data_IF_949817083696
#
_entry.id   IF_949817083696
#
_cell.length_a   1.000
_cell.length_b   1.000
_cell.length_c   1.000
_cell.angle_alpha   90.00
_cell.angle_beta   90.00
_cell.angle_gamma   90.00
#
_symmetry.space_group_name_H-M   'P 1'
#
loop_
_entity.id
_entity.type
_entity.pdbx_description
1 polymer ?
#
# COMPACT_ATOMS: atom_id res chain seq x y z
N UNK A 1 25.38 50.70 11.45
CA UNK A 1 24.80 49.71 12.13
C UNK A 1 24.11 49.31 11.92
N UNK A 2 24.28 47.31 12.06
CA UNK A 2 24.46 45.96 11.68
C UNK A 2 23.84 45.29 10.83
N UNK A 3 23.81 45.00 9.66
CA UNK A 3 23.14 43.59 9.02
C UNK A 3 22.92 42.74 10.38
N UNK A 4 21.59 42.20 10.34
CA UNK A 4 21.14 40.86 10.48
C UNK A 4 19.92 40.63 10.13
N UNK A 5 19.29 40.01 9.10
CA UNK A 5 18.38 38.86 9.45
C UNK A 5 18.40 38.06 7.86
N UNK A 6 18.93 37.11 7.46
CA UNK A 6 18.44 36.78 6.32
C UNK A 6 19.16 34.82 6.46
N UNK A 7 18.87 33.98 7.35
CA UNK A 7 19.05 32.57 7.39
C UNK A 7 18.26 32.16 8.41
N UNK A 8 17.30 31.56 8.16
CA UNK A 8 17.25 30.47 8.96
C UNK A 8 15.80 29.24 7.85
N UNK A 9 15.54 29.28 6.94
CA UNK A 9 14.58 28.24 6.55
C UNK A 9 15.19 27.58 5.77
N UNK A 10 16.49 27.09 5.27
CA UNK A 10 16.98 26.07 4.17
C UNK A 10 17.52 24.95 5.05
N UNK A 11 17.90 24.88 6.66
CA UNK A 11 18.69 23.97 7.32
C UNK A 11 17.48 22.82 8.31
N UNK A 12 16.57 23.21 8.39
CA UNK A 12 15.15 22.56 8.83
C UNK A 12 14.56 21.35 7.87
N UNK A 13 14.66 21.90 6.75
CA UNK A 13 13.84 20.93 5.62
C UNK A 13 14.82 19.86 5.07
N UNK A 14 16.26 20.19 5.04
CA UNK A 14 17.49 19.17 4.85
C UNK A 14 17.42 17.61 5.76
N UNK A 15 17.23 18.12 6.88
CA UNK A 15 17.52 17.18 8.22
C UNK A 15 16.13 16.64 8.53
N UNK A 16 15.06 17.02 8.05
CA UNK A 16 13.69 16.52 8.18
C UNK A 16 13.33 15.50 6.89
N UNK A 17 14.06 15.98 5.57
CA UNK A 17 14.00 15.02 4.64
C UNK A 17 14.91 13.48 4.67
N UNK A 18 16.15 13.80 5.33
CA UNK A 18 17.30 13.46 5.55
C UNK A 18 16.92 11.99 7.07
N UNK A 19 16.03 12.80 7.74
CA UNK A 19 15.09 11.75 8.95
C UNK A 19 13.65 10.94 8.28
N UNK A 20 13.40 10.98 7.43
CA UNK A 20 11.87 10.56 6.75
C UNK A 20 12.81 9.35 6.11
N UNK A 21 13.79 9.57 5.28
CA UNK A 21 14.63 9.01 4.72
C UNK A 21 15.27 7.76 5.28
N UNK A 22 15.86 7.79 6.78
CA UNK A 22 16.44 7.07 7.39
C UNK A 22 15.03 6.07 8.09
N UNK A 23 13.97 6.71 8.03
CA UNK A 23 12.75 6.05 9.24
C UNK A 23 12.01 4.96 7.73
N UNK A 24 12.03 5.58 6.61
CA UNK A 24 11.97 4.59 5.70
C UNK A 24 12.51 3.21 5.04
N UNK A 25 13.67 3.92 5.30
CA UNK A 25 14.90 2.36 4.86
C UNK A 25 14.95 1.69 6.27
N UNK A 26 14.45 2.25 7.28
CA UNK A 26 14.07 1.12 8.21
C UNK A 26 12.85 0.07 8.09
N UNK A 27 11.68 0.73 7.77
CA UNK A 27 10.59 0.08 7.70
C UNK A 27 10.68 -0.89 6.54
N UNK A 28 11.65 -1.08 5.23
CA UNK A 28 12.23 -1.41 4.25
C UNK A 28 13.01 -2.62 4.74
N UNK A 29 14.22 -2.57 5.84
CA UNK A 29 15.43 -3.85 6.50
C UNK A 29 13.95 -4.51 7.25
N UNK A 30 13.05 -3.61 8.16
CA UNK A 30 12.21 -4.29 9.03
C UNK A 30 11.20 -5.77 8.18
N UNK A 31 10.58 -5.04 7.41
CA UNK A 31 9.77 -5.88 6.07
C UNK A 31 10.86 -6.93 5.24
N UNK A 32 12.00 -6.85 4.95
CA UNK A 32 12.70 -7.79 4.16
C UNK A 32 13.03 -9.02 5.56
N UNK A 33 13.93 -8.38 7.13
CA UNK A 33 14.04 -8.89 7.83
C UNK A 33 12.97 -9.97 7.78
N UNK A 34 11.43 -9.20 8.33
CA UNK A 34 10.63 -10.81 8.66
C UNK A 34 10.36 -10.99 7.86
N UNK A 35 10.47 -10.82 6.03
CA UNK A 35 10.19 -12.07 5.17
C UNK A 35 11.11 -12.50 5.12
N UNK A 36 12.58 -12.50 5.37
CA UNK A 36 13.50 -13.58 5.17
C UNK A 36 13.58 -14.81 6.54
N UNK A 37 12.67 -14.21 7.88
CA UNK A 37 12.73 -14.61 9.14
C UNK A 37 11.23 -15.78 8.71
N UNK A 38 10.63 -15.41 7.83
CA UNK A 38 9.94 -16.25 7.48
C UNK A 38 9.91 -17.40 6.63
N UNK A 39 10.93 -16.87 5.63
CA UNK A 39 10.70 -17.96 4.07
C UNK A 39 10.58 -18.91 4.08
N UNK A 40 10.34 -20.05 3.50
CA UNK A 40 10.42 -21.25 3.21
C UNK A 40 10.45 -21.85 2.18
N UNK A 41 11.05 -22.86 2.08
CA UNK A 41 11.73 -23.79 0.55
C UNK A 41 10.48 -23.78 -0.32
N UNK A 42 10.39 -23.46 -1.35
CA UNK A 42 9.52 -23.53 -2.52
C UNK A 42 8.23 -22.87 -2.08
N UNK A 43 7.99 -22.07 -1.35
CA UNK A 43 6.99 -21.49 -1.20
C UNK A 43 7.03 -19.39 -1.16
N UNK A 44 6.22 -19.20 -1.81
CA UNK A 44 6.47 -17.78 -1.90
C UNK A 44 6.68 -17.03 -0.89
N UNK A 45 6.53 -15.59 -1.36
CA UNK A 45 6.13 -14.30 0.31
C UNK A 45 5.37 -13.48 -0.74
N UNK A 46 4.53 -13.31 0.82
CA UNK A 46 3.37 -11.98 0.00
C UNK A 46 3.52 -10.85 1.13
N UNK A 47 4.24 -9.51 1.08
CA UNK A 47 3.81 -8.31 1.37
C UNK A 47 2.28 -7.78 1.09
N UNK A 48 1.88 -7.89 2.45
CA UNK A 48 0.39 -6.95 1.93
C UNK A 48 0.81 -5.52 2.68
N UNK A 49 0.65 -4.39 2.01
CA UNK A 49 0.76 -3.44 2.09
C UNK A 49 -0.68 -2.14 2.05
N UNK A 50 -1.00 -1.78 3.67
CA UNK A 50 -2.63 -1.17 3.77
C UNK A 50 -2.18 0.04 4.60
N UNK A 51 -3.31 1.04 4.53
CA UNK A 51 -2.72 2.35 4.73
C UNK A 51 -3.68 3.48 3.91
N UNK A 52 -3.90 4.49 4.56
CA UNK A 52 -5.17 5.13 3.76
C UNK A 52 -4.54 6.15 2.30
N UNK A 53 -4.88 6.81 1.56
CA UNK A 53 -4.65 7.27 0.74
C UNK A 53 -3.62 8.30 0.96
N UNK A 54 -3.19 8.59 0.25
CA UNK A 54 -1.79 9.39 -0.16
C UNK A 54 -0.82 9.22 1.66
N UNK A 55 -1.07 7.64 2.46
CA UNK A 55 0.29 7.34 2.79
C UNK A 55 1.87 6.84 2.99
N UNK A 56 1.80 6.89 1.40
CA UNK A 56 3.02 6.32 1.14
C UNK A 56 3.31 4.80 0.49
N UNK A 57 2.01 3.95 0.60
CA UNK A 57 2.01 2.62 0.22
C UNK A 57 2.65 2.25 -1.36
N UNK A 58 2.47 3.23 -2.07
CA UNK A 58 2.73 2.61 -2.99
C UNK A 58 4.35 2.95 -3.76
N UNK A 59 4.96 3.87 -2.74
CA UNK A 59 6.60 4.07 -3.05
C UNK A 59 7.18 3.13 -1.79
N UNK A 60 6.81 2.50 -0.83
CA UNK A 60 7.23 1.67 -0.04
C UNK A 60 6.83 0.35 -0.99
N UNK A 61 6.07 0.41 -2.07
CA UNK A 61 5.97 -1.35 -2.17
C UNK A 61 6.81 -0.85 -3.67
N UNK A 62 6.87 0.47 -4.56
CA UNK A 62 8.12 0.27 -5.55
C UNK A 62 9.51 0.19 -5.03
N UNK A 63 9.58 0.71 -3.75
CA UNK A 63 11.39 0.88 -2.99
C UNK A 63 11.54 -0.79 -2.91
N UNK A 64 10.36 -1.73 -2.44
CA UNK A 64 10.83 -3.06 -2.12
C UNK A 64 10.98 -3.81 -3.46
N UNK A 65 9.68 -3.14 -4.13
CA UNK A 65 10.21 -3.97 -5.89
C UNK A 65 11.30 -3.97 -6.31
N UNK A 66 12.24 -2.87 -5.77
CA UNK A 66 13.39 -2.17 -7.03
C UNK A 66 14.69 -3.42 -5.80
N UNK A 67 14.19 -3.45 -4.43
CA UNK A 67 15.26 -4.57 -3.67
C UNK A 67 15.36 -5.56 -3.65
N UNK A 68 13.53 -5.88 -4.27
CA UNK A 68 14.11 -7.96 -4.18
C UNK A 68 13.87 -8.42 -5.34
N UNK A 69 13.30 -7.05 -6.71
CA UNK A 69 12.50 -7.63 -7.88
C UNK A 69 11.31 -8.58 -7.93
N UNK A 70 10.36 -8.06 -6.46
CA UNK A 70 9.63 -8.96 -6.44
C UNK A 70 8.22 -7.96 -7.04
N UNK A 71 7.32 -9.14 -7.50
CA UNK A 71 5.94 -8.49 -8.45
C UNK A 71 4.84 -7.11 -7.69
N UNK A 72 4.62 -6.26 -7.58
CA UNK A 72 3.88 -5.19 -7.07
C UNK A 72 2.18 -5.30 -8.27
N UNK A 73 1.26 -5.64 -6.91
CA UNK A 73 -0.14 -5.47 -7.61
C UNK A 73 -0.74 -4.56 -6.93
N UNK A 74 -1.61 -3.80 -7.59
CA UNK A 74 -2.04 -2.26 -6.92
C UNK A 74 -3.64 -2.35 -7.07
N UNK A 75 -4.17 -2.40 -5.89
CA UNK A 75 -5.76 -1.91 -5.64
C UNK A 75 -6.44 -1.18 -6.60
N UNK A 76 -5.36 0.24 -6.83
CA UNK A 76 -6.13 0.92 -7.35
C UNK A 76 -5.99 0.62 -9.13
N UNK A 77 -5.75 -0.67 -9.50
CA UNK A 77 -6.30 -1.17 -10.74
C UNK A 77 -7.14 -1.97 -11.11
N UNK A 78 -7.83 -2.04 -10.04
CA UNK A 78 -8.79 -3.01 -9.88
C UNK A 78 -10.33 -2.78 -9.36
N UNK A 79 -10.01 -1.81 -8.20
CA UNK A 79 -11.29 -1.50 -7.46
C UNK A 79 -12.32 -0.64 -8.29
N UNK A 80 -13.56 -1.03 -8.29
CA UNK A 80 -14.55 -0.93 -8.92
C UNK A 80 -15.57 0.41 -8.80
N UNK A 81 -14.74 0.79 -9.66
CA UNK A 81 -15.23 2.75 -9.44
C UNK A 81 -15.31 3.20 -7.79
N UNK A 82 -15.17 4.12 -7.26
CA UNK A 82 -15.29 5.64 -6.21
C UNK A 82 -16.17 4.73 -5.60
N UNK A 83 -17.10 3.86 -5.38
CA UNK A 83 -17.56 3.01 -3.98
C UNK A 83 -17.10 1.65 -4.19
N UNK A 84 -16.08 0.95 -4.79
CA UNK A 84 -15.52 -0.29 -4.77
C UNK A 84 -14.83 -0.72 -3.83
N UNK A 85 -14.40 -0.03 -2.39
CA UNK A 85 -13.20 -0.35 -1.50
C UNK A 85 -13.70 -1.96 -1.00
N UNK A 86 -14.84 -2.56 -0.71
CA UNK A 86 -14.80 -3.42 -0.16
C UNK A 86 -14.80 -4.38 -1.11
N UNK A 87 -15.24 -4.34 -1.84
CA UNK A 87 -15.44 -5.07 -3.32
C UNK A 87 -13.72 -5.75 -3.99
N UNK A 88 -12.92 -4.65 -4.30
CA UNK A 88 -11.58 -4.50 -4.38
C UNK A 88 -10.78 -5.36 -3.16
N UNK A 89 -11.43 -4.97 -2.16
CA UNK A 89 -10.42 -5.70 -1.04
C UNK A 89 -10.92 -7.15 -1.20
N UNK A 90 -12.05 -7.54 -1.31
CA UNK A 90 -12.36 -9.16 -1.34
C UNK A 90 -11.78 -9.73 -2.43
N UNK A 91 -11.68 -9.06 -3.37
CA UNK A 91 -10.97 -9.23 -5.09
C UNK A 91 -9.45 -10.16 -4.62
N UNK A 92 -8.74 -9.32 -3.54
CA UNK A 92 -7.48 -9.83 -3.39
C UNK A 92 -7.60 -11.34 -2.78
N UNK A 93 -8.44 -11.39 -1.72
CA UNK A 93 -8.27 -12.86 -1.28
C UNK A 93 -8.83 -13.96 -2.58
N UNK A 94 -9.85 -13.42 -3.20
CA UNK A 94 -11.00 -13.88 -3.72
C UNK A 94 -10.17 -14.59 -5.53
N UNK A 95 -8.96 -13.98 -5.88
CA UNK A 95 -8.85 -13.64 -7.07
C UNK A 95 -7.04 -13.16 -7.67
N UNK A 96 -6.63 -12.10 -6.34
CA UNK A 96 -5.08 -12.19 -6.79
C UNK A 96 -4.22 -12.94 -5.65
N UNK A 97 -4.67 -13.79 -4.54
CA UNK A 97 -3.38 -14.17 -4.03
C UNK A 97 -4.28 -15.89 -4.22
N UNK A 98 -5.60 -16.36 -4.55
CA UNK A 98 -6.23 -17.35 -5.21
C UNK A 98 -5.03 -18.55 -5.69
N UNK A 99 -5.00 -20.01 -5.40
CA UNK A 99 -3.95 -20.90 -5.84
C UNK A 99 -4.18 -20.96 -7.03
N UNK A 100 -5.40 -21.27 -7.44
CA UNK A 100 -5.62 -21.73 -9.74
C UNK A 100 -5.95 -20.54 -10.10
N UNK A 101 -5.21 -20.17 -11.23
CA UNK A 101 -5.22 -19.40 -12.64
C UNK A 101 -4.96 -17.78 -11.57
N UNK A 102 -4.45 -17.14 -10.44
CA UNK A 102 -4.49 -15.57 -9.73
C UNK A 102 -4.38 -15.11 -10.71
N UNK A 103 -5.00 -13.66 -10.67
CA UNK A 103 -5.65 -12.29 -11.09
C UNK A 103 -5.81 -11.64 -10.73
N UNK A 104 -6.22 -10.76 -11.44
CA UNK A 104 -7.94 -9.29 -11.46
C UNK A 104 -7.94 -9.12 -12.68
N UNK A 105 -9.00 -9.13 -12.52
CA UNK A 105 -9.93 -8.05 -13.53
C UNK A 105 -9.20 -6.26 -13.57
N UNK A 106 -8.86 -5.64 -14.26
CA UNK A 106 -8.44 -4.33 -14.13
C UNK A 106 -10.10 -4.06 -14.48
N UNK A 107 -9.80 -2.66 -13.75
CA UNK A 107 -10.53 -1.53 -14.16
C UNK A 107 -10.64 -0.19 -14.72
N UNK A 108 -11.63 -0.02 -15.98
CA UNK A 108 -11.25 0.45 -16.64
C UNK A 108 -12.12 2.03 -15.95
N UNK A 109 -11.49 3.09 -15.37
CA UNK A 109 -11.87 4.38 -14.50
C UNK A 109 -12.31 5.00 -15.60
N UNK A 110 -12.70 5.39 -16.71
CA UNK A 110 -12.99 6.19 -17.70
C UNK A 110 -14.11 5.91 -18.29
N UNK A 111 -13.97 4.02 -18.58
CA UNK A 111 -15.40 3.38 -19.13
C UNK A 111 -16.39 3.08 -17.50
N UNK A 112 -16.06 3.10 -16.57
CA UNK A 112 -16.32 2.91 -15.01
C UNK A 112 -16.95 1.00 -15.60
N UNK A 113 -16.08 0.32 -15.74
CA UNK A 113 -16.62 -1.58 -16.20
C UNK A 113 -15.13 -1.97 -16.19
N UNK A 114 -15.50 -3.09 -16.14
CA UNK A 114 -14.13 -4.03 -15.83
C UNK A 114 -13.56 -4.11 -17.59
N UNK A 115 -12.24 -4.62 -17.20
CA UNK A 115 -11.56 -4.27 -18.68
C UNK A 115 -11.00 -5.97 -18.89
N UNK A 116 -9.48 -6.27 -18.69
CA UNK A 116 -9.08 -7.35 -19.24
C UNK A 116 -8.10 -7.76 -17.68
N UNK A 117 -8.29 -9.04 -18.00
CA UNK A 117 -7.64 -10.01 -17.09
C UNK A 117 -6.23 -10.00 -16.68
N UNK A 118 -5.43 -9.43 -15.74
CA UNK A 118 -4.02 -9.41 -15.35
C UNK A 118 -3.61 -10.96 -14.61
N UNK A 119 -3.17 -11.66 -15.49
CA UNK A 119 -2.52 -12.58 -14.59
C UNK A 119 -1.51 -12.38 -13.58
N UNK A 120 -1.22 -13.57 -12.50
CA UNK A 120 -0.04 -13.58 -11.62
C UNK A 120 0.25 -14.59 -11.45
N UNK A 121 1.48 -15.20 -11.57
CA UNK A 121 2.08 -16.06 -11.71
C UNK A 121 1.96 -16.78 -9.76
N UNK A 122 1.51 -18.24 -9.76
CA UNK A 122 1.45 -18.85 -8.11
C UNK A 122 2.49 -18.49 -7.60
N UNK A 123 3.73 -18.82 -8.30
CA UNK A 123 4.97 -18.94 -7.84
C UNK A 123 5.76 -17.28 -7.32
N UNK A 124 5.44 -16.20 -7.74
CA UNK A 124 6.32 -15.10 -7.35
C UNK A 124 6.00 -14.67 -6.23
N UNK A 125 7.21 -13.98 -5.57
CA UNK A 125 6.90 -13.80 -4.61
C UNK A 125 6.10 -11.74 -5.10
N UNK A 126 5.09 -11.79 -4.18
CA UNK A 126 4.39 -10.76 -4.41
C UNK A 126 4.18 -9.55 -3.37
N UNK A 127 4.30 -8.21 -3.60
CA UNK A 127 3.75 -7.06 -3.11
C UNK A 127 2.39 -7.03 -3.39
N UNK A 128 1.24 -6.69 -2.05
CA UNK A 128 -0.07 -6.14 -2.89
C UNK A 128 -0.45 -5.02 -1.39
N UNK A 129 -0.77 -3.57 -2.51
CA UNK A 129 -0.56 -2.97 -1.94
C UNK A 129 -1.89 -1.89 -1.96
N UNK A 130 -2.55 -1.40 -1.29
CA UNK A 130 -3.69 -0.55 -1.52
C UNK A 130 -4.71 -1.17 -0.22
N UNK A 131 -5.74 0.26 0.29
CA UNK A 131 -6.69 0.25 1.03
C UNK A 131 -7.53 -0.73 0.97
N UNK A 132 -7.10 -1.50 2.56
CA UNK A 132 -8.19 -2.87 1.92
C UNK A 132 -7.38 -4.16 1.92
N UNK A 133 -5.96 -4.05 1.68
CA UNK A 133 -5.26 -5.37 1.24
C UNK A 133 -4.48 -6.23 2.61
N UNK A 134 -5.01 -5.70 3.60
CA UNK A 134 -4.87 -6.24 4.94
C UNK A 134 -6.37 -6.50 5.54
N UNK A 135 -6.69 -7.82 5.15
CA UNK A 135 -8.02 -8.33 6.44
C UNK A 135 -8.19 -9.79 6.68
N UNK A 136 -8.60 -10.11 7.45
CA UNK A 136 -8.81 -11.77 8.32
C UNK A 136 -8.54 -12.61 7.03
N UNK A 137 -9.24 -12.30 5.98
CA UNK A 137 -9.33 -12.99 4.64
C UNK A 137 -8.25 -13.23 3.78
N UNK A 138 -7.33 -11.75 3.84
CA UNK A 138 -6.51 -11.85 3.01
C UNK A 138 -5.26 -12.05 3.33
N UNK A 139 -5.19 -12.21 4.69
CA UNK A 139 -3.79 -12.93 5.26
C UNK A 139 -3.88 -14.38 5.54
N UNK A 140 -5.26 -14.90 5.70
CA UNK A 140 -5.08 -16.51 5.90
C UNK A 140 -4.83 -17.20 4.68
N UNK A 141 -5.34 -16.37 2.96
CA UNK A 141 -5.01 -16.96 1.91
C UNK A 141 -3.60 -16.71 1.07
N UNK A 142 -3.21 -15.57 1.79
CA UNK A 142 -1.63 -15.57 1.58
C UNK A 142 -1.00 -16.46 2.87
N UNK A 143 -1.35 -17.14 3.67
CA UNK A 143 -0.42 -18.17 4.59
C UNK A 143 -0.61 -19.04 3.96
N UNK A 144 -2.12 -19.77 3.30
CA UNK A 144 -2.44 -20.94 2.43
C UNK A 144 -1.00 -21.13 1.41
N UNK A 145 -1.06 -19.64 0.45
CA UNK A 145 -0.08 -19.40 -0.43
C UNK A 145 1.63 -19.70 0.45
N UNK A 146 1.94 -18.97 0.97
CA UNK A 146 3.28 -19.30 1.83
C UNK A 146 3.49 -18.21 2.75
N UNK A 147 4.46 -17.41 2.81
CA UNK A 147 4.94 -16.33 3.77
C UNK A 147 4.13 -15.10 3.44
N UNK A 148 3.62 -14.91 4.68
CA UNK A 148 3.01 -13.61 4.96
C UNK A 148 4.00 -12.15 5.59
N UNK A 149 3.93 -11.31 4.78
CA UNK A 149 4.22 -10.13 6.28
C UNK A 149 3.42 -9.05 5.69
N UNK A 150 2.93 -8.61 6.74
CA UNK A 150 1.27 -7.15 6.66
C UNK A 150 2.14 -6.16 7.29
N UNK A 151 1.36 -5.05 7.11
CA UNK A 151 2.39 -3.80 6.68
C UNK A 151 1.18 -2.67 7.05
N UNK A 152 0.99 -1.41 8.16
CA UNK A 152 0.23 -0.90 8.14
C UNK A 152 0.76 0.49 8.52
N UNK A 153 0.66 1.46 6.96
CA UNK A 153 1.20 3.03 6.78
C UNK A 153 0.14 3.88 6.92
N UNK A 154 0.34 5.14 7.72
CA UNK A 154 -0.09 6.02 8.33
C UNK A 154 0.57 7.39 8.36
N UNK A 155 0.01 8.29 8.52
CA UNK A 155 0.54 9.88 8.69
C UNK A 155 -0.76 10.92 8.61
N UNK A 156 -0.40 11.93 9.52
CA UNK A 156 -1.34 13.14 9.17
C UNK A 156 -2.48 13.35 8.09
N UNK A 157 -3.71 13.48 8.30
CA UNK A 157 -4.65 13.03 7.11
C UNK A 157 -4.49 14.48 6.39
N UNK A 158 -4.33 15.78 6.79
CA UNK A 158 -3.79 16.55 6.13
C UNK A 158 -2.86 16.44 4.78
N UNK A 159 -1.78 16.24 5.55
CA UNK A 159 -0.77 15.83 4.75
C UNK A 159 -1.15 15.00 3.42
N UNK A 160 -1.58 13.86 4.28
CA UNK A 160 -2.05 12.67 3.21
C UNK A 160 -2.78 12.89 2.07
N UNK A 161 -3.80 13.80 2.83
CA UNK A 161 -4.90 14.87 1.51
C UNK A 161 -4.06 15.34 0.56
N UNK A 162 -3.13 15.95 0.77
CA UNK A 162 -2.39 17.05 0.14
C UNK A 162 -1.28 16.29 -0.57
N UNK A 163 -1.02 14.94 -0.10
CA UNK A 163 -0.06 14.23 -1.23
C UNK A 163 -0.87 13.21 -2.12
N UNK A 164 -2.27 13.29 -1.82
CA UNK A 164 -3.28 12.50 -2.88
C UNK A 164 -3.58 13.26 -3.81
N UNK A 165 -4.22 14.49 -3.80
CA UNK A 165 -4.37 15.49 -4.65
C UNK A 165 -3.39 16.15 -5.47
N UNK A 166 -2.05 15.81 -4.97
CA UNK A 166 -0.84 16.17 -5.70
C UNK A 166 -0.98 15.59 -6.95
N UNK A 167 -0.75 14.20 -6.53
CA UNK A 167 -0.90 13.38 -7.47
C UNK A 167 -1.77 13.14 -8.20
N UNK A 168 -3.15 13.02 -7.87
CA UNK A 168 -4.63 12.63 -8.76
C UNK A 168 -5.17 14.00 -8.27
N UNK A 169 -5.40 15.49 -9.27
CA UNK A 169 -5.90 16.08 -8.93
C UNK A 169 -7.51 15.97 -9.91
N UNK A 170 -7.88 15.18 -10.26
CA UNK A 170 -9.29 14.28 -10.25
C UNK A 170 -9.69 13.49 -9.36
N UNK A 171 -9.02 13.52 -8.15
CA UNK A 171 -9.47 12.74 -6.96
C UNK A 171 -10.02 13.62 -6.08
N UNK A 172 -10.05 15.11 -6.04
CA UNK A 172 -11.08 16.15 -5.24
C UNK A 172 -12.64 16.01 -5.29
N UNK A 173 -12.90 15.80 -6.26
CA UNK A 173 -14.05 15.23 -6.36
C UNK A 173 -14.71 14.35 -5.39
N UNK A 174 -14.03 13.21 -5.13
CA UNK A 174 -14.45 11.73 -4.64
C UNK A 174 -13.73 11.54 -3.26
N UNK A 175 -12.53 12.58 -3.27
CA UNK A 175 -11.92 12.19 -1.55
C UNK A 175 -12.53 12.05 -0.18
N UNK A 176 -14.26 12.83 -0.14
CA UNK A 176 -14.95 12.41 0.93
C UNK A 176 -15.63 11.40 0.55
N UNK A 177 -16.21 10.85 -0.62
CA UNK A 177 -16.35 9.62 -0.84
C UNK A 177 -15.57 8.56 -0.66
N UNK A 178 -13.78 8.28 -0.91
CA UNK A 178 -13.31 7.47 -0.86
C UNK A 178 -13.00 7.39 0.79
N UNK A 179 -12.90 8.61 1.71
CA UNK A 179 -12.01 8.86 2.52
C UNK A 179 -13.07 8.20 3.68
N UNK A 180 -14.56 8.43 3.48
CA UNK A 180 -15.54 7.21 4.28
C UNK A 180 -15.28 5.80 4.09
N UNK A 181 -15.51 5.46 2.81
CA UNK A 181 -14.96 3.86 2.62
C UNK A 181 -13.76 3.38 3.59
N UNK A 182 -12.72 4.30 3.56
CA UNK A 182 -11.28 4.00 4.48
C UNK A 182 -11.71 3.85 5.72
N UNK A 183 -12.58 4.70 6.05
CA UNK A 183 -12.98 4.81 7.66
C UNK A 183 -13.81 3.34 8.08
N UNK A 184 -14.52 2.96 7.18
CA UNK A 184 -15.41 2.04 7.22
C UNK A 184 -14.62 0.99 7.66
N UNK A 185 -13.51 0.56 6.61
CA UNK A 185 -13.08 -0.67 6.38
C UNK A 185 -11.74 -0.40 7.57
N UNK A 186 -11.21 0.62 7.83
CA UNK A 186 -10.79 0.91 8.79
C UNK A 186 -10.42 0.23 10.49
N UNK A 187 -12.21 0.66 10.29
CA UNK A 187 -13.16 0.30 11.66
C UNK A 187 -13.93 -1.58 12.07
N UNK A 188 -13.84 -1.84 10.68
CA UNK A 188 -14.56 -2.88 10.76
C UNK A 188 -14.03 -3.87 10.41
N UNK A 189 -12.88 -4.49 9.28
CA UNK A 189 -12.20 -4.93 8.31
C UNK A 189 -10.77 -5.22 8.35
N UNK A 190 -10.61 -3.99 8.97
CA UNK A 190 -8.49 -4.21 9.03
C UNK A 190 -8.29 -5.34 9.96
N UNK A 191 -7.52 -6.12 9.33
CA UNK A 191 -6.52 -6.96 10.50
C UNK A 191 -5.55 -6.11 11.00
N UNK A 192 -4.68 -6.79 11.54
CA UNK A 192 -3.98 -6.57 12.47
C UNK A 192 -2.86 -6.76 12.02
N UNK A 193 -1.77 -5.56 11.79
CA UNK A 193 -0.55 -5.64 10.81
C UNK A 193 0.73 -5.84 11.48
N UNK A 194 1.69 -7.02 11.42
CA UNK A 194 2.74 -7.56 11.74
C UNK A 194 3.94 -5.78 12.07
N UNK A 195 3.66 -5.39 11.50
CA UNK A 195 4.21 -3.53 11.68
C UNK A 195 3.07 -2.87 10.58
N UNK A 196 3.33 -1.61 11.81
CA UNK A 196 2.59 -0.24 11.70
C UNK A 196 3.61 0.91 11.63
N UNK A 197 3.63 1.62 10.80
CA UNK A 197 4.39 2.78 10.71
C UNK A 197 3.42 4.24 10.12
N UNK A 198 4.06 5.09 11.04
CA UNK A 198 3.18 6.17 11.37
C UNK A 198 4.22 7.50 11.26
N UNK A 199 4.29 8.32 10.12
CA UNK A 199 4.73 9.24 9.43
C UNK A 199 4.49 10.74 10.08
N UNK A 200 5.39 11.63 11.04
CA UNK A 200 5.18 12.89 11.55
C UNK A 200 4.79 14.15 10.07
#
# INVERSE_FOLDING_TARGET
>A
MQDTDRTDHREGGKDTAQTHAAEMDRLLNDVLSLAAARKRPMRPVTVLIDGPSGAGKTWTAAALAERTGWRVVHLDEFYPGWHGLEEGSAMVAEQVLRENNPGYWRWDWEANAPKDWASVDERDDLIVEGVGSVTEATVDVAKQRGSVVTVRIDGPREKRRERALERDPGYEEWFETWERQEKEHFAERAADADLTWEWC
#
